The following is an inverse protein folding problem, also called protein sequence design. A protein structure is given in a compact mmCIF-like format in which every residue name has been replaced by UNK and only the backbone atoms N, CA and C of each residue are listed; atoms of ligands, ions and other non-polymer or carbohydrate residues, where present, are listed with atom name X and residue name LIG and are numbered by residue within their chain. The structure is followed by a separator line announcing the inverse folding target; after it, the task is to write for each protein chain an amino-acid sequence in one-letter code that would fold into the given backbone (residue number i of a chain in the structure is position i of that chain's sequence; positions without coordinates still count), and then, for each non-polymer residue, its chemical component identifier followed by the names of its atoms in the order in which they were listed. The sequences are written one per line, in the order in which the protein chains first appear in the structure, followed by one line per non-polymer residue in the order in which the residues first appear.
data_IF_788724944283
#
_entry.id   IF_788724944283
#
_cell.length_a   1.000
_cell.length_b   1.000
_cell.length_c   1.000
_cell.angle_alpha   90.00
_cell.angle_beta   90.00
_cell.angle_gamma   90.00
#
_symmetry.space_group_name_H-M   'P 1'
#
loop_
_entity.id
_entity.type
_entity.pdbx_description
1 polymer ?
#
# COMPACT_ATOMS: atom_id res chain seq x y z
N UNK A 1 18.24 -3.98 -4.78
CA UNK A 1 17.30 -3.61 -3.61
C UNK A 1 15.99 -2.89 -4.16
N UNK A 2 14.93 -4.02 -4.21
CA UNK A 2 13.46 -3.51 -4.95
C UNK A 2 13.05 -2.06 -4.25
N UNK A 3 13.15 -1.13 -5.36
CA UNK A 3 12.27 0.08 -3.97
C UNK A 3 10.87 -0.08 -4.24
N UNK A 4 10.11 -0.86 -3.73
CA UNK A 4 8.60 -0.83 -4.11
C UNK A 4 8.32 0.49 -3.65
N UNK A 5 7.44 1.00 -4.90
CA UNK A 5 7.25 2.14 -5.18
C UNK A 5 6.73 3.11 -3.67
N UNK A 6 7.46 4.15 -3.44
CA UNK A 6 6.68 5.38 -3.65
C UNK A 6 6.12 6.28 -1.98
N UNK A 7 6.22 4.61 -0.83
CA UNK A 7 5.70 5.55 0.18
C UNK A 7 5.64 5.50 1.45
N UNK A 8 6.21 6.55 2.43
CA UNK A 8 7.11 6.13 3.71
C UNK A 8 5.51 7.17 4.61
N UNK A 9 5.74 6.19 5.76
CA UNK A 9 4.70 6.91 6.91
C UNK A 9 5.35 6.81 8.63
N UNK A 10 5.01 7.42 9.14
CA UNK A 10 5.25 8.02 10.37
C UNK A 10 3.90 7.43 11.52
N UNK A 11 4.23 7.17 12.58
CA UNK A 11 3.18 7.37 13.58
C UNK A 11 2.85 5.99 14.41
N UNK A 12 2.52 6.03 15.26
CA UNK A 12 2.10 5.02 16.44
C UNK A 12 0.57 4.43 16.08
N UNK A 13 0.30 3.48 15.22
CA UNK A 13 -1.06 2.49 15.64
C UNK A 13 -1.20 1.57 16.95
N UNK A 14 -2.56 1.60 17.64
CA UNK A 14 -3.01 0.35 17.77
C UNK A 14 -3.88 -0.04 17.57
N UNK A 15 -4.79 -1.23 18.00
CA UNK A 15 -6.28 -1.79 17.38
C UNK A 15 -6.18 -3.05 17.98
N UNK A 16 -7.52 -3.76 17.72
CA UNK A 16 -7.59 -5.38 17.38
C UNK A 16 -7.72 -5.91 16.41
N UNK A 17 -7.42 -6.91 16.15
CA UNK A 17 -7.67 -8.00 15.15
C UNK A 17 -8.17 -8.76 15.91
N UNK A 18 -9.43 -9.42 15.71
CA UNK A 18 -9.89 -10.79 16.39
C UNK A 18 -9.47 -11.81 15.49
N UNK A 19 -8.47 -12.65 15.62
CA UNK A 19 -8.48 -13.46 14.50
C UNK A 19 -9.05 -14.74 15.41
N UNK A 20 -9.88 -15.62 14.38
CA UNK A 20 -10.44 -17.21 14.45
C UNK A 20 -10.04 -17.85 12.88
N UNK A 21 -9.59 -19.18 13.86
CA UNK A 21 -9.07 -19.99 12.91
C UNK A 21 -10.24 -20.99 12.74
N UNK A 22 -10.73 -21.59 11.67
CA UNK A 22 -11.48 -22.38 11.86
C UNK A 22 -10.78 -23.38 10.32
N UNK A 23 -11.45 -24.54 10.02
CA UNK A 23 -10.76 -25.68 9.20
C UNK A 23 -10.90 -25.22 7.65
N UNK A 24 -11.71 -24.19 7.49
CA UNK A 24 -11.84 -23.27 5.95
C UNK A 24 -10.48 -22.10 5.92
N UNK A 25 -10.24 -21.73 7.13
CA UNK A 25 -9.17 -20.74 6.69
C UNK A 25 -8.92 -20.23 8.36
N UNK A 26 -8.31 -18.47 7.97
CA UNK A 26 -8.23 -17.42 8.71
C UNK A 26 -8.95 -16.71 8.77
N UNK A 27 -10.03 -16.27 9.25
CA UNK A 27 -11.23 -15.22 9.48
C UNK A 27 -10.78 -13.60 10.07
N UNK A 28 -10.99 -12.77 9.83
CA UNK A 28 -10.84 -11.67 11.04
C UNK A 28 -12.15 -10.85 10.45
N UNK A 29 -12.84 -10.59 11.43
CA UNK A 29 -13.94 -10.13 11.63
C UNK A 29 -14.21 -8.74 11.96
N UNK A 30 -14.58 -7.45 11.83
CA UNK A 30 -14.08 -6.09 12.97
C UNK A 30 -13.00 -6.08 12.85
N UNK A 31 -11.62 -6.43 12.80
CA UNK A 31 -10.90 -6.05 12.90
C UNK A 31 -10.47 -4.11 13.05
N UNK A 32 -10.26 -3.27 13.82
CA UNK A 32 -9.51 -2.49 13.34
C UNK A 32 -8.57 -1.56 14.25
N UNK A 33 -7.77 -0.80 13.22
CA UNK A 33 -6.64 -0.17 13.78
C UNK A 33 -6.33 0.93 14.00
N UNK A 34 -6.18 2.09 14.49
CA UNK A 34 -6.07 3.44 14.54
C UNK A 34 -5.06 4.27 15.16
N UNK A 35 -4.21 5.34 14.60
CA UNK A 35 -3.61 5.82 14.86
C UNK A 35 -3.43 6.74 16.10
N UNK A 36 -2.50 6.72 17.44
CA UNK A 36 -2.57 7.20 18.40
C UNK A 36 -2.06 8.80 18.41
N UNK A 37 -2.26 9.85 18.88
CA UNK A 37 -2.18 10.85 19.15
C UNK A 37 -0.66 10.83 19.33
N UNK A 38 0.23 12.06 18.28
CA UNK A 38 -0.57 13.26 18.12
C UNK A 38 -0.54 12.51 16.22
N UNK A 39 -0.45 11.48 15.65
CA UNK A 39 -1.42 10.80 14.68
C UNK A 39 0.33 11.14 14.34
N UNK A 40 0.95 11.11 12.94
CA UNK A 40 1.96 11.01 11.92
C UNK A 40 2.13 11.50 10.13
N UNK A 41 2.87 11.77 9.93
CA UNK A 41 3.06 12.20 8.62
C UNK A 41 3.34 11.43 7.47
N UNK A 42 2.61 10.85 6.04
CA UNK A 42 2.70 10.26 4.94
C UNK A 42 3.84 10.98 4.34
N UNK A 43 4.33 10.13 3.61
CA UNK A 43 5.16 11.15 2.16
C UNK A 43 5.26 10.19 1.27
N UNK A 44 4.92 10.35 0.06
CA UNK A 44 5.14 10.21 -0.87
C UNK A 44 6.97 10.58 -1.63
N UNK A 45 7.43 9.36 -1.62
CA UNK A 45 8.65 9.73 -2.38
C UNK A 45 8.30 8.91 -3.59
N UNK A 46 8.62 10.72 -4.44
CA UNK A 46 8.71 10.49 -6.05
C UNK A 46 10.09 10.27 -5.94
N UNK A 47 10.34 9.05 -6.17
CA UNK A 47 11.97 8.66 -6.89
C UNK A 47 11.70 9.43 -8.01
N UNK A 48 13.17 10.52 -8.38
CA UNK A 48 13.71 11.28 -9.14
C UNK A 48 13.81 10.76 -10.83
N UNK A 49 13.12 9.46 -10.91
CA UNK A 49 13.56 9.20 -12.06
C UNK A 49 12.03 8.06 -12.84
N UNK A 50 11.15 8.89 -12.25
CA UNK A 50 9.87 8.44 -13.43
C UNK A 50 9.56 9.67 -14.20
N UNK A 51 9.66 9.45 -15.27
CA UNK A 51 9.47 10.22 -16.17
C UNK A 51 8.07 10.76 -15.98
N UNK A 52 7.57 12.03 -16.53
CA UNK A 52 6.11 12.24 -15.64
C UNK A 52 5.03 11.54 -17.14
N UNK A 53 4.70 10.72 -16.57
CA UNK A 53 3.89 9.18 -16.97
C UNK A 53 2.52 10.17 -16.39
N UNK A 54 2.24 11.18 -15.60
CA UNK A 54 1.20 11.90 -15.45
C UNK A 54 1.34 13.16 -16.59
N UNK A 55 -0.34 12.51 -17.62
CA UNK A 55 -0.56 13.77 -18.78
C UNK A 55 -1.19 14.71 -18.10
N UNK A 56 -0.78 15.77 -18.40
CA UNK A 56 -1.50 17.14 -18.02
C UNK A 56 -2.99 16.94 -17.93
N UNK A 57 -3.69 16.03 -17.95
CA UNK A 57 -5.36 15.57 -18.72
C UNK A 57 -6.11 15.57 -16.93
N UNK A 58 -5.25 14.96 -15.63
CA UNK A 58 -5.96 14.45 -15.03
C UNK A 58 -5.16 15.08 -13.39
N UNK A 59 -5.46 16.88 -13.52
CA UNK A 59 -5.85 17.71 -12.28
C UNK A 59 -5.79 17.08 -11.08
N UNK A 60 -7.34 16.68 -10.63
CA UNK A 60 -7.74 15.79 -9.84
C UNK A 60 -6.49 14.79 -8.82
N UNK A 61 -5.98 13.96 -10.01
CA UNK A 61 -5.15 12.95 -9.35
C UNK A 61 -3.60 13.79 -8.72
N UNK A 62 -3.62 14.80 -9.75
CA UNK A 62 -2.00 15.45 -9.52
C UNK A 62 -2.02 15.92 -8.11
N UNK A 63 -3.54 16.46 -7.66
CA UNK A 63 -3.76 17.41 -6.60
C UNK A 63 -3.62 16.40 -5.59
N UNK A 64 -4.15 15.30 -5.48
CA UNK A 64 -4.42 14.16 -4.46
C UNK A 64 -2.77 13.86 -3.78
N UNK A 65 -2.06 13.86 -5.24
CA UNK A 65 -0.65 13.20 -5.07
C UNK A 65 0.02 14.20 -4.49
N UNK A 66 -0.23 15.33 -4.58
CA UNK A 66 0.82 16.72 -4.12
C UNK A 66 0.29 16.84 -2.55
N UNK A 67 -1.01 16.77 -2.29
CA UNK A 67 -1.57 16.85 -1.21
C UNK A 67 -0.97 15.72 -0.34
N UNK A 68 -0.55 14.41 -0.40
CA UNK A 68 -0.15 13.38 -0.20
C UNK A 68 1.31 12.94 0.13
N UNK A 69 1.92 13.82 -0.57
CA UNK A 69 3.75 14.37 -0.42
C UNK A 69 4.35 14.52 0.99
N UNK A 70 3.61 15.24 1.89
CA UNK A 70 3.80 15.43 3.05
C UNK A 70 2.48 15.89 4.02
N UNK A 71 1.52 14.89 4.04
CA UNK A 71 0.58 14.77 4.67
C UNK A 71 0.90 14.31 6.22
N UNK A 72 0.03 15.36 6.94
CA UNK A 72 0.48 15.30 8.31
C UNK A 72 -1.20 14.40 8.74
N UNK A 73 -1.72 13.62 9.06
CA UNK A 73 -2.56 12.95 9.66
C UNK A 73 -2.96 13.41 10.79
N UNK A 74 -3.57 13.41 11.42
CA UNK A 74 -3.97 13.72 12.94
C UNK A 74 -4.95 12.36 12.79
N UNK A 75 -6.00 11.98 12.39
CA UNK A 75 -6.80 10.84 12.57
C UNK A 75 -6.22 9.69 11.35
N UNK A 76 -6.19 8.40 11.81
CA UNK A 76 -6.26 7.31 10.69
C UNK A 76 -6.65 6.49 11.44
N UNK A 77 -7.69 5.70 10.79
CA UNK A 77 -8.93 4.42 11.22
C UNK A 77 -8.76 3.60 10.12
N UNK A 78 -8.31 2.10 10.81
CA UNK A 78 -8.53 1.54 9.11
C UNK A 78 -9.03 0.28 9.71
N UNK A 79 -10.28 -0.07 8.96
CA UNK A 79 -11.10 -1.68 9.08
C UNK A 79 -10.22 -2.85 8.69
N UNK A 80 -10.42 -4.05 8.92
CA UNK A 80 -9.95 -4.88 8.60
C UNK A 80 -10.97 -6.10 8.40
N UNK A 81 -11.10 -6.44 7.50
CA UNK A 81 -12.13 -8.17 7.38
C UNK A 81 -11.50 -8.93 6.64
N UNK A 82 -11.05 -10.06 6.67
CA UNK A 82 -10.27 -11.35 6.04
C UNK A 82 -11.25 -12.01 6.28
N UNK A 83 -11.49 -12.71 4.82
CA UNK A 83 -12.34 -13.81 4.98
C UNK A 83 -11.82 -15.37 4.68
N UNK A 84 -12.90 -16.24 4.74
CA UNK A 84 -12.12 -17.74 4.63
C UNK A 84 -11.56 -17.98 3.05
N UNK A 85 -12.12 -17.17 2.07
CA UNK A 85 -11.72 -17.46 0.93
C UNK A 85 -10.21 -16.65 0.45
N UNK A 86 -9.66 -15.96 1.85
CA UNK A 86 -8.33 -15.30 1.42
C UNK A 86 -8.49 -13.63 0.67
N UNK A 87 -9.84 -13.32 1.04
CA UNK A 87 -9.80 -11.75 0.73
C UNK A 87 -9.79 -11.17 1.56
N UNK A 88 -9.07 -9.71 1.50
CA UNK A 88 -8.87 -8.80 2.44
C UNK A 88 -9.63 -8.03 2.06
N UNK A 89 -10.52 -7.31 2.94
CA UNK A 89 -11.08 -5.71 2.88
C UNK A 89 -10.51 -4.77 3.80
N UNK A 90 -9.42 -4.22 3.06
CA UNK A 90 -9.35 -3.08 4.28
C UNK A 90 -10.31 -1.52 3.90
N UNK A 91 -10.41 -0.80 4.93
CA UNK A 91 -11.02 0.22 4.86
C UNK A 91 -10.52 1.05 5.50
N UNK A 92 -9.82 2.48 4.90
CA UNK A 92 -9.11 3.38 5.85
C UNK A 92 -9.67 4.82 5.72
N UNK A 93 -9.96 5.33 6.94
CA UNK A 93 -10.07 6.74 6.99
C UNK A 93 -9.36 7.51 7.50
N UNK A 94 -8.34 8.73 6.92
CA UNK A 94 -7.26 9.25 7.62
C UNK A 94 -7.93 11.07 7.28
N UNK A 95 -7.58 11.82 8.48
CA UNK A 95 -7.89 13.25 8.21
C UNK A 95 -6.66 13.99 8.62
N UNK A 96 -6.60 14.75 8.12
CA UNK A 96 -5.12 15.78 7.81
C UNK A 96 -5.41 16.69 6.95
N UNK A 97 -3.71 17.19 7.21
CA UNK A 97 -3.30 18.78 6.36
C UNK A 97 -1.68 18.03 5.39
N UNK A 98 -1.68 18.95 4.56
CA UNK A 98 -0.44 19.02 3.87
C UNK A 98 0.41 20.14 4.75
N UNK A 99 0.79 20.79 5.22
CA UNK A 99 1.53 22.18 5.87
C UNK A 99 1.81 22.79 4.75
N UNK A 100 2.71 22.30 3.30
CA UNK A 100 3.12 23.13 2.31
C UNK A 100 2.03 23.72 1.70
N UNK A 101 0.80 23.16 1.31
CA UNK A 101 -0.61 23.41 1.07
C UNK A 101 -1.19 24.67 1.98
N UNK A 102 -0.67 25.10 2.55
CA UNK A 102 -1.42 26.00 3.92
C UNK A 102 -3.27 26.46 3.52
N UNK A 103 -3.35 27.25 2.62
CA UNK A 103 -4.43 27.37 1.87
C UNK A 103 -5.37 26.40 1.39
N UNK A 104 -5.05 25.28 1.84
CA UNK A 104 -6.12 24.21 1.69
C UNK A 104 -6.93 24.01 2.78
N UNK A 105 -8.15 23.76 2.81
CA UNK A 105 -9.08 22.82 4.14
C UNK A 105 -8.09 21.28 4.56
N UNK A 106 -8.46 21.13 5.54
CA UNK A 106 -8.02 19.80 5.88
C UNK A 106 -8.88 18.81 5.22
N UNK A 107 -7.97 17.77 4.94
CA UNK A 107 -8.82 16.71 3.62
C UNK A 107 -8.97 15.41 4.15
N UNK A 108 -10.11 14.92 3.57
CA UNK A 108 -10.61 13.66 4.39
C UNK A 108 -10.38 13.02 3.17
N UNK A 109 -9.99 11.93 3.16
CA UNK A 109 -9.45 11.09 2.56
C UNK A 109 -10.13 9.35 3.25
N UNK A 110 -11.22 8.38 2.31
CA UNK A 110 -11.09 7.03 2.03
C UNK A 110 -11.19 6.66 1.26
N UNK A 111 -10.36 5.35 1.61
CA UNK A 111 -9.96 4.36 0.88
C UNK A 111 -10.11 2.63 1.19
N UNK A 112 -11.00 2.50 0.14
CA UNK A 112 -11.24 1.05 0.38
C UNK A 112 -10.41 0.12 -0.76
N UNK A 113 -9.80 -1.01 -0.35
CA UNK A 113 -8.74 -2.16 -0.78
C UNK A 113 -8.98 -3.36 -0.73
N UNK A 114 -9.08 -3.80 -1.75
CA UNK A 114 -9.98 -5.51 -1.93
C UNK A 114 -8.70 -5.91 -2.38
N UNK A 115 -7.95 -7.08 -1.50
CA UNK A 115 -6.83 -7.59 -2.53
C UNK A 115 -6.95 -9.34 -2.16
N UNK A 116 -6.72 -10.06 -2.49
CA UNK A 116 -6.88 -11.77 -2.92
C UNK A 116 -5.47 -12.09 -1.97
N UNK A 117 -5.24 -12.23 -1.19
CA UNK A 117 -3.99 -11.45 0.01
C UNK A 117 -3.19 -13.33 -0.61
N UNK A 118 -3.81 -14.79 -0.85
CA UNK A 118 -3.26 -15.68 -1.20
C UNK A 118 -2.50 -15.89 -2.68
N UNK A 119 -3.30 -14.90 -3.62
CA UNK A 119 -2.82 -14.91 -5.18
C UNK A 119 -1.27 -13.88 -4.78
N UNK A 120 -1.72 -13.14 -4.31
CA UNK A 120 -0.19 -12.03 -3.83
C UNK A 120 0.45 -12.49 -3.60
N UNK A 121 0.82 -13.35 -2.87
CA UNK A 121 2.16 -14.37 -1.70
C UNK A 121 2.28 -15.22 -3.03
N UNK A 122 1.30 -16.05 -3.77
CA UNK A 122 1.88 -16.19 -4.83
C UNK A 122 2.72 -15.90 -5.67
N UNK A 123 2.24 -14.95 -6.56
CA UNK A 123 2.83 -13.74 -7.27
C UNK A 123 4.22 -13.35 -6.98
N UNK A 124 4.34 -12.96 -5.90
CA UNK A 124 5.39 -12.66 -5.12
C UNK A 124 6.89 -13.87 -5.28
N UNK A 125 6.32 -14.40 -4.40
CA UNK A 125 7.14 -15.82 -4.67
C UNK A 125 7.58 -16.08 -6.27
N UNK A 126 6.80 -16.16 -6.98
CA UNK A 126 7.20 -16.38 -8.61
C UNK A 126 7.96 -15.49 -9.35
N UNK A 127 7.74 -14.07 -8.93
CA UNK A 127 9.14 -13.23 -8.68
C UNK A 127 10.47 -13.63 -8.07
N UNK A 128 10.13 -14.02 -7.02
CA UNK A 128 11.46 -14.12 -6.23
C UNK A 128 12.20 -16.05 -6.93
N UNK A 129 11.81 -16.36 -7.69
CA UNK A 129 11.40 -17.47 -8.50
C UNK A 129 12.57 -17.39 -9.85
N UNK A 130 12.67 -16.15 -10.28
CA UNK A 130 12.85 -15.52 -11.36
C UNK A 130 14.28 -15.09 -11.51
N UNK A 131 15.38 -14.94 -10.34
CA UNK A 131 16.77 -15.68 -10.48
C UNK A 131 17.00 -16.86 -10.86
N UNK A 132 17.32 -17.55 -12.13
CA UNK A 132 18.20 -18.91 -11.81
C UNK A 132 17.53 -19.28 -13.50
N UNK A 133 16.41 -19.28 -14.26
CA UNK A 133 16.29 -19.86 -15.04
C UNK A 133 16.68 -19.75 -17.02
N UNK A 134 17.20 -18.27 -16.83
CA UNK A 134 17.47 -17.86 -18.05
C UNK A 134 19.07 -18.54 -18.91
N UNK A 135 19.67 -19.68 -17.76
CA UNK A 135 21.33 -19.62 -18.06
C UNK A 135 21.19 -21.23 -18.68
N UNK A 136 20.12 -21.63 -19.14
CA UNK A 136 20.32 -23.45 -20.20
C UNK A 136 20.06 -23.49 -20.99
N UNK A 137 20.13 -22.60 -22.19
CA UNK A 137 19.72 -22.70 -23.41
C UNK A 137 20.19 -22.17 -24.48
N UNK A 138 21.78 -21.97 -24.16
CA UNK A 138 23.00 -21.55 -25.18
C UNK A 138 24.27 -22.61 -25.13
N UNK A 139 24.15 -23.62 -24.04
CA UNK A 139 25.48 -24.23 -24.30
C UNK A 139 24.92 -25.73 -24.97
N UNK A 140 24.43 -25.43 -26.18
CA UNK A 140 24.38 -26.40 -26.85
C UNK A 140 24.68 -26.58 -28.29
N UNK A 141 25.36 -25.03 -28.65
CA UNK A 141 26.06 -24.98 -29.93
C UNK A 141 27.54 -24.34 -29.84
N UNK A 142 28.33 -24.66 -28.95
CA UNK A 142 29.76 -25.10 -28.76
C UNK A 142 30.54 -26.05 -29.17
N UNK A 143 29.81 -27.19 -29.53
CA UNK A 143 30.61 -28.29 -29.83
C UNK A 143 30.33 -28.72 -31.08
N UNK A 144 30.78 -28.53 -32.06
CA UNK A 144 31.26 -28.75 -33.71
C UNK A 144 31.93 -28.92 -34.05
#
# INVERSE_FOLDING_TARGET
VEQQRGLQGTGTLNGTLPVTITPRGVVVDDGVIEAQPPGGVIRHLSTVESPPVLSESDTPLQLVAQALNNFHYKFLRVGVRYGETGMLDLSARLEGRNPDLAQTPPIHFNLTVQEHIPTLLKSLRLIEEIPGTIERKYKRLSSS
#
